data_IF_470090518661
#
_entry.id   IF_470090518661
#
_cell.length_a   1.000
_cell.length_b   1.000
_cell.length_c   1.000
_cell.angle_alpha   90.00
_cell.angle_beta   90.00
_cell.angle_gamma   90.00
#
_symmetry.space_group_name_H-M   'P 1'
#
loop_
_entity.id
_entity.type
_entity.pdbx_description
1 polymer ?
#
# COMPACT_ATOMS: atom_id res chain seq x y z
N UNK A 1 -23.33 -1.62 7.89
CA UNK A 1 -22.12 -1.97 7.60
C UNK A 1 -21.15 -3.21 8.46
N UNK A 2 -20.94 -2.99 9.77
CA UNK A 2 -20.96 -4.09 10.12
C UNK A 2 -21.04 -5.32 10.08
N UNK A 3 -22.38 -5.78 9.78
CA UNK A 3 -22.69 -7.25 9.46
C UNK A 3 -22.34 -7.95 8.45
N UNK A 4 -22.10 -6.75 6.77
CA UNK A 4 -21.50 -6.64 5.93
C UNK A 4 -19.89 -7.33 6.02
N UNK A 5 -18.75 -6.69 7.00
CA UNK A 5 -18.04 -6.59 6.65
C UNK A 5 -17.22 -7.64 7.55
N UNK A 6 -17.99 -8.18 8.46
CA UNK A 6 -17.91 -9.49 9.72
C UNK A 6 -18.59 -10.72 8.58
N UNK A 7 -19.37 -10.62 7.94
CA UNK A 7 -19.63 -11.65 6.93
C UNK A 7 -18.69 -12.17 6.01
N UNK A 8 -18.15 -10.48 5.06
CA UNK A 8 -16.85 -10.86 4.04
C UNK A 8 -15.27 -10.92 5.15
N UNK A 9 -15.06 -10.89 6.46
CA UNK A 9 -14.21 -11.67 7.06
C UNK A 9 -14.57 -12.84 6.72
N UNK A 10 -15.32 -13.62 7.54
CA UNK A 10 -15.52 -15.02 7.55
C UNK A 10 -15.46 -15.54 6.45
N UNK A 11 -15.89 -15.17 5.23
CA UNK A 11 -15.64 -15.96 4.24
C UNK A 11 -13.91 -15.92 4.05
N UNK A 12 -13.54 -14.92 4.05
CA UNK A 12 -12.12 -14.56 3.78
C UNK A 12 -11.40 -15.53 4.81
N UNK A 13 -11.77 -15.86 5.94
CA UNK A 13 -11.00 -16.61 7.20
C UNK A 13 -11.37 -18.03 6.66
N UNK A 14 -12.38 -18.23 6.05
CA UNK A 14 -12.90 -19.86 5.31
C UNK A 14 -12.04 -20.14 4.27
N UNK A 15 -11.07 -19.52 3.66
CA UNK A 15 -9.87 -19.98 2.90
C UNK A 15 -9.02 -20.49 3.65
N UNK A 16 -8.57 -21.17 3.18
CA UNK A 16 -7.13 -21.52 4.00
C UNK A 16 -6.13 -22.20 2.78
N UNK A 17 -4.56 -21.73 2.62
CA UNK A 17 -4.21 -20.16 3.91
C UNK A 17 -5.10 -19.10 3.61
N UNK A 18 -5.37 -18.32 5.27
CA UNK A 18 -5.60 -16.95 5.07
C UNK A 18 -4.50 -15.73 3.94
N UNK A 19 -5.69 -15.06 3.11
CA UNK A 19 -4.74 -14.46 2.16
C UNK A 19 -4.86 -12.90 2.63
N UNK A 20 -3.44 -12.91 3.01
CA UNK A 20 -2.94 -12.13 3.57
C UNK A 20 -2.13 -11.09 2.36
N UNK A 21 -2.48 -9.39 2.17
CA UNK A 21 -1.75 -8.82 1.02
C UNK A 21 -0.28 -9.00 1.34
N UNK A 22 0.63 -8.18 0.55
CA UNK A 22 2.02 -8.48 0.40
C UNK A 22 2.41 -7.17 1.22
N UNK A 23 1.44 -5.60 1.59
CA UNK A 23 1.57 -5.01 2.73
C UNK A 23 1.35 -5.38 4.43
N UNK A 24 0.28 -5.81 4.64
CA UNK A 24 0.16 -6.83 5.78
C UNK A 24 1.53 -7.66 6.34
N UNK A 25 1.52 -8.37 4.90
CA UNK A 25 2.90 -9.16 5.64
C UNK A 25 4.35 -8.26 5.60
N UNK A 26 4.32 -6.83 5.28
CA UNK A 26 5.55 -6.60 5.50
C UNK A 26 5.02 -5.62 6.59
N UNK A 27 3.65 -5.43 7.58
CA UNK A 27 3.50 -4.68 8.31
C UNK A 27 3.94 -6.01 9.91
N UNK A 28 3.47 -7.14 9.35
CA UNK A 28 3.34 -7.92 10.68
C UNK A 28 5.26 -8.45 11.20
N UNK A 29 6.07 -7.69 9.93
CA UNK A 29 7.77 -8.60 10.11
C UNK A 29 8.13 -7.92 11.53
N UNK A 30 9.14 -8.56 11.48
CA UNK A 30 9.96 -7.80 13.10
C UNK A 30 10.79 -6.73 12.92
N UNK A 31 11.23 -6.27 11.33
CA UNK A 31 11.70 -5.38 10.72
C UNK A 31 11.16 -4.48 9.88
N UNK A 32 10.09 -4.39 10.17
CA UNK A 32 8.40 -3.31 9.61
C UNK A 32 9.14 -2.03 10.27
N UNK A 33 8.67 -0.95 9.09
CA UNK A 33 9.30 -0.13 9.36
C UNK A 33 8.82 0.99 8.35
N UNK A 34 8.18 2.21 8.47
CA UNK A 34 7.19 3.40 7.38
C UNK A 34 8.20 3.07 6.04
N UNK A 35 9.35 3.49 6.24
CA UNK A 35 10.23 3.11 5.07
C UNK A 35 10.04 2.13 3.95
N UNK A 36 10.05 0.91 4.47
CA UNK A 36 9.82 -0.19 3.90
C UNK A 36 8.54 -0.58 3.75
N UNK A 37 7.51 -0.39 4.51
CA UNK A 37 6.07 -0.22 3.69
C UNK A 37 5.78 0.41 2.25
N UNK A 38 6.07 2.04 2.77
CA UNK A 38 6.17 2.94 1.78
C UNK A 38 7.01 2.01 0.32
N UNK A 39 7.96 1.94 0.64
CA UNK A 39 8.63 1.15 -0.66
C UNK A 39 7.96 0.15 -1.12
N UNK A 40 7.17 -0.86 -0.33
CA UNK A 40 6.61 -2.08 -0.48
C UNK A 40 5.55 -1.77 -1.56
N UNK A 41 4.48 -0.40 -1.12
CA UNK A 41 3.25 -0.19 -1.99
C UNK A 41 3.91 0.67 -3.15
N UNK A 42 4.83 1.30 -3.92
CA UNK A 42 5.26 1.07 -4.47
C UNK A 42 5.68 0.12 -5.52
N UNK A 43 6.27 -0.74 -5.04
CA UNK A 43 6.42 -1.86 -5.50
C UNK A 43 4.97 -2.89 -6.16
N UNK A 44 4.44 -2.87 -4.99
CA UNK A 44 3.07 -3.68 -5.31
C UNK A 44 2.23 -3.21 -6.56
N UNK A 45 2.29 -1.73 -6.55
CA UNK A 45 1.66 -1.33 -8.11
C UNK A 45 1.59 -2.16 -9.08
N UNK A 46 0.71 -2.38 -9.85
CA UNK A 46 0.28 -3.87 -11.01
C UNK A 46 1.65 -4.88 -10.32
N UNK A 47 1.55 -5.28 -9.40
CA UNK A 47 2.13 -6.32 -9.48
C UNK A 47 1.67 -7.58 -8.29
N UNK A 48 1.44 -8.71 -8.41
CA UNK A 48 1.19 -9.91 -8.08
C UNK A 48 1.99 -9.76 -6.59
N UNK A 49 0.80 -10.12 -5.39
CA UNK A 49 1.54 -9.89 -3.76
C UNK A 49 2.64 -10.96 -3.85
N UNK A 50 2.69 -11.96 -4.40
CA UNK A 50 4.29 -13.19 -4.10
C UNK A 50 5.63 -12.66 -4.61
N UNK A 51 5.00 -11.48 -5.83
CA UNK A 51 6.41 -11.08 -6.19
C UNK A 51 6.55 -9.93 -5.47
N UNK A 52 5.93 -9.25 -5.06
CA UNK A 52 6.45 -7.99 -4.06
C UNK A 52 6.78 -8.48 -3.03
N UNK A 53 6.23 -9.59 -2.61
CA UNK A 53 7.00 -10.04 -1.46
C UNK A 53 8.16 -10.69 -1.19
N UNK A 54 8.50 -11.29 -3.00
CA UNK A 54 10.22 -12.00 -2.98
C UNK A 54 10.86 -10.80 -3.50
N UNK A 55 10.38 -9.57 -4.07
CA UNK A 55 11.35 -8.69 -4.15
C UNK A 55 11.77 -7.89 -3.14
N UNK A 56 10.64 -7.52 -2.48
CA UNK A 56 10.80 -6.30 -0.72
C UNK A 56 11.88 -7.39 -0.09
N UNK A 57 11.50 -8.73 -0.01
CA UNK A 57 12.67 -9.53 0.85
C UNK A 57 14.22 -9.29 0.56
N UNK A 58 14.21 -9.68 -1.12
CA UNK A 58 15.53 -9.06 -1.25
C UNK A 58 16.31 -7.75 -1.22
N UNK A 59 15.33 -6.93 -1.65
CA UNK A 59 15.85 -5.50 -1.51
C UNK A 59 16.36 -4.89 -0.42
N UNK A 60 15.41 -5.05 0.49
CA UNK A 60 15.40 -5.16 2.15
C UNK A 60 16.50 -5.72 2.74
N UNK A 61 17.18 -6.70 2.74
CA UNK A 61 18.24 -7.37 2.94
C UNK A 61 19.58 -6.55 2.96
N UNK A 62 19.65 -5.53 1.35
CA UNK A 62 20.51 -5.24 1.53
C UNK A 62 20.42 -3.51 1.66
N UNK A 63 19.11 -3.37 1.28
CA UNK A 63 18.87 -1.61 0.98
C UNK A 63 17.77 -1.24 2.29
N UNK A 64 17.81 -1.85 3.53
CA UNK A 64 16.77 -1.55 4.21
C UNK A 64 16.51 -0.21 4.88
N UNK A 65 17.18 0.57 4.38
CA UNK A 65 16.77 2.32 4.83
C UNK A 65 17.03 3.18 4.14
N UNK A 66 16.97 4.39 3.72
CA UNK A 66 16.67 5.52 3.25
C UNK A 66 18.25 6.02 2.79
N UNK A 67 18.90 5.83 3.28
CA UNK A 67 20.33 5.78 3.19
C UNK A 67 20.78 4.96 2.02
N UNK A 68 20.89 3.67 2.98
CA UNK A 68 21.23 2.39 1.33
C UNK A 68 21.23 2.62 0.62
N UNK A 69 19.56 2.76 0.37
CA UNK A 69 18.46 2.98 -1.26
C UNK A 69 18.81 4.08 -1.86
N UNK A 70 19.48 5.27 -1.32
CA UNK A 70 19.19 6.45 -2.28
C UNK A 70 20.80 6.33 -2.81
N UNK A 71 21.42 5.57 -2.10
CA UNK A 71 23.21 5.39 -2.51
C UNK A 71 23.44 4.23 -3.79
N UNK A 72 22.16 3.33 -3.70
CA UNK A 72 22.09 2.15 -4.64
C UNK A 72 22.16 2.28 -6.13
N UNK A 73 23.17 1.52 -6.50
CA UNK A 73 22.98 1.31 -7.90
C UNK A 73 22.05 1.03 -8.74
N UNK A 74 21.27 1.87 -9.64
CA UNK A 74 19.97 1.50 -10.18
C UNK A 74 20.22 -0.06 -11.00
N UNK A 75 20.90 -0.36 -11.70
CA UNK A 75 21.14 -1.91 -12.05
C UNK A 75 21.20 -2.90 -10.95
N UNK A 76 21.57 -2.82 -9.93
CA UNK A 76 21.73 -3.48 -8.55
C UNK A 76 20.02 -3.82 -7.88
N UNK A 77 19.32 -2.60 -7.88
CA UNK A 77 18.15 -2.74 -7.64
C UNK A 77 17.34 -3.45 -8.70
N UNK A 78 17.24 -3.04 -9.96
CA UNK A 78 17.06 -3.74 -10.65
C UNK A 78 16.53 -5.18 -10.66
N UNK A 79 18.25 -5.75 -10.52
CA UNK A 79 18.42 -7.26 -10.44
C UNK A 79 17.15 -8.02 -9.35
N UNK A 80 17.06 -7.08 -8.02
CA UNK A 80 16.47 -7.66 -7.28
C UNK A 80 15.14 -7.29 -7.02
N UNK A 81 14.04 -6.32 -7.67
CA UNK A 81 13.10 -6.74 -7.93
C UNK A 81 12.50 -6.87 -9.38
N UNK A 82 13.49 -7.38 -10.00
CA UNK A 82 13.65 -8.15 -11.54
C UNK A 82 11.72 -8.66 -11.85
N UNK A 83 11.49 -9.35 -10.77
CA UNK A 83 9.83 -10.18 -10.34
C UNK A 83 8.79 -8.60 -10.69
N UNK A 84 9.09 -7.81 -9.93
CA UNK A 84 7.57 -6.52 -10.42
C UNK A 84 7.70 -6.18 -10.90
N UNK A 85 6.33 -6.07 -11.85
CA UNK A 85 5.62 -5.01 -12.89
C UNK A 85 6.58 -3.76 -13.02
N UNK A 86 6.82 -3.51 -14.37
CA UNK A 86 7.47 -1.66 -14.42
C UNK A 86 8.56 -2.07 -13.59
N UNK A 87 9.62 -2.69 -13.55
CA UNK A 87 10.87 -2.51 -12.37
C UNK A 87 12.07 -1.52 -13.36
N UNK A 88 12.11 -1.09 -14.12
CA UNK A 88 13.00 -0.91 -14.89
C UNK A 88 12.74 0.76 -14.07
N UNK A 89 11.34 1.39 -14.24
CA UNK A 89 11.17 2.72 -13.60
C UNK A 89 10.53 2.23 -12.13
N UNK A 90 10.39 1.25 -11.96
CA UNK A 90 10.23 1.15 -10.23
C UNK A 90 11.47 1.35 -9.30
N UNK A 91 12.73 0.37 -10.12
CA UNK A 91 14.17 0.80 -9.73
C UNK A 91 14.54 2.38 -9.38
N UNK A 92 14.54 3.18 -10.11
CA UNK A 92 14.61 4.85 -10.64
C UNK A 92 13.96 5.29 -9.46
N UNK A 93 12.66 4.91 -9.83
CA UNK A 93 11.79 5.36 -8.65
C UNK A 93 11.53 5.41 -6.98
N UNK A 94 12.36 4.21 -6.69
CA UNK A 94 12.46 4.36 -5.09
C UNK A 94 13.99 4.48 -4.83
N UNK A 95 14.52 5.02 -5.62
CA UNK A 95 15.95 5.50 -5.27
C UNK A 95 15.80 6.95 -4.89
N UNK A 96 15.00 7.67 -5.65
CA UNK A 96 14.55 9.00 -6.41
C UNK A 96 13.34 9.11 -4.89
N UNK A 97 12.76 8.04 -4.48
CA UNK A 97 12.01 8.43 -3.04
C UNK A 97 12.58 8.36 -1.90
N UNK A 98 13.89 7.82 -1.97
CA UNK A 98 14.52 7.22 -0.51
C UNK A 98 15.80 8.76 -0.76
N UNK A 99 16.46 9.73 -1.89
CA UNK A 99 16.94 10.59 -1.70
C UNK A 99 15.95 11.42 -1.16
N UNK A 100 14.66 11.89 -1.56
CA UNK A 100 13.83 13.10 -1.40
C UNK A 100 13.24 12.79 0.13
N UNK A 101 13.28 11.61 0.65
CA UNK A 101 12.96 11.46 1.84
C UNK A 101 14.25 12.17 2.85
N UNK A 102 15.36 12.21 2.53
CA UNK A 102 16.74 12.48 2.89
C UNK A 102 16.82 13.85 2.76
N UNK A 103 16.88 14.71 2.10
CA UNK A 103 16.78 15.32 1.46
C UNK A 103 15.39 16.58 2.10
N UNK A 104 14.29 16.26 2.18
CA UNK A 104 12.83 16.98 2.50
C UNK A 104 12.72 16.53 3.93
N UNK A 105 12.89 15.10 4.34
CA UNK A 105 12.38 14.76 5.46
C UNK A 105 13.45 14.42 6.44
N UNK A 106 14.38 14.16 6.41
CA UNK A 106 15.52 14.24 7.18
C UNK A 106 15.83 12.19 7.31
N UNK A 107 15.06 11.64 6.26
CA UNK A 107 15.01 10.34 6.33
C UNK A 107 13.94 9.50 6.63
N UNK A 108 13.30 10.45 7.34
CA UNK A 108 11.58 10.00 7.44
C UNK A 108 10.33 9.77 6.80
N UNK A 109 9.91 8.38 6.84
CA UNK A 109 8.49 8.92 5.52
C UNK A 109 7.25 9.84 6.96
N UNK A 110 7.03 10.90 6.29
CA UNK A 110 5.84 11.64 6.49
C UNK A 110 4.58 10.83 6.93
N UNK A 111 3.89 11.32 7.86
CA UNK A 111 2.71 10.60 8.64
C UNK A 111 1.55 11.77 8.16
N UNK A 112 1.61 12.11 6.86
CA UNK A 112 0.94 13.33 6.47
C UNK A 112 0.27 13.37 4.99
N UNK A 113 -1.43 13.34 4.67
CA UNK A 113 -1.58 12.76 3.42
C UNK A 113 -1.14 13.51 1.71
N UNK A 114 -1.16 15.24 2.51
CA UNK A 114 -0.96 16.20 1.40
C UNK A 114 1.04 15.97 1.34
N UNK A 115 1.56 15.57 1.66
CA UNK A 115 3.02 15.64 2.25
C UNK A 115 3.30 14.02 1.46
N UNK A 116 2.58 13.16 1.57
CA UNK A 116 2.85 12.23 0.57
C UNK A 116 2.68 11.72 -0.30
N UNK A 117 1.57 12.47 -1.00
CA UNK A 117 1.78 12.52 -2.40
C UNK A 117 2.35 13.62 -2.97
N UNK A 118 3.00 14.40 -2.56
CA UNK A 118 3.91 15.18 -2.65
C UNK A 118 5.32 13.97 -3.58
N UNK A 119 5.55 12.80 -2.83
CA UNK A 119 6.57 11.55 -3.29
C UNK A 119 6.41 11.43 -4.62
N UNK A 120 7.30 11.28 -5.56
CA UNK A 120 7.15 10.60 -6.78
C UNK A 120 7.02 9.50 -6.81
N UNK A 121 5.57 9.26 -7.28
CA UNK A 121 4.92 7.63 -7.47
C UNK A 121 3.66 7.48 -6.70
N UNK A 122 3.63 8.04 -5.67
CA UNK A 122 2.85 8.19 -4.22
C UNK A 122 1.76 8.78 -4.86
N UNK A 123 0.40 8.28 -5.47
CA UNK A 123 -0.85 8.81 -5.35
C UNK A 123 -1.64 9.06 -4.54
N UNK A 124 -3.18 9.33 -4.41
CA UNK A 124 -3.80 9.60 -3.17
C UNK A 124 -3.88 7.69 -2.54
N UNK A 125 -4.22 6.85 -3.17
CA UNK A 125 -4.40 5.40 -3.22
C UNK A 125 -3.20 5.15 -2.10
N UNK A 126 -2.14 4.94 -2.81
CA UNK A 126 -0.59 4.33 -2.25
C UNK A 126 -0.20 5.76 -0.44
N UNK A 127 -0.74 6.51 -0.66
CA UNK A 127 -0.32 7.59 0.39
C UNK A 127 -1.41 7.15 1.46
N UNK A 128 -2.59 6.85 1.28
CA UNK A 128 -3.05 5.91 2.20
C UNK A 128 -3.12 4.63 3.02
N UNK A 129 -2.70 3.89 1.80
CA UNK A 129 -1.94 2.67 2.38
C UNK A 129 -0.70 3.03 3.29
N UNK A 130 -0.07 3.39 3.18
CA UNK A 130 1.13 4.02 4.04
C UNK A 130 0.64 5.06 5.37
N UNK A 131 -0.43 5.31 5.61
CA UNK A 131 -0.87 5.93 6.45
C UNK A 131 -1.88 4.57 7.12
N UNK A 132 -1.86 4.08 6.88
CA UNK A 132 -3.08 2.55 7.13
C UNK A 132 -1.98 1.40 7.93
N UNK A 133 -1.08 1.11 7.14
CA UNK A 133 0.31 -0.06 7.20
C UNK A 133 1.57 0.84 7.79
N UNK A 134 1.39 1.71 7.60
CA UNK A 134 2.78 2.38 8.62
C UNK A 134 2.44 3.21 9.96
N UNK A 135 1.38 3.70 10.46
CA UNK A 135 1.52 4.58 11.44
C UNK A 135 -0.15 4.51 11.64
N UNK A 136 -0.56 3.23 11.46
CA UNK A 136 -2.33 2.57 11.81
C UNK A 136 -3.16 3.80 11.91
N UNK A 137 -3.50 4.66 11.03
CA UNK A 137 -4.26 6.11 11.21
C UNK A 137 -5.04 5.57 9.94
N UNK A 138 -6.62 6.09 10.60
CA UNK A 138 -7.30 5.50 10.07
C UNK A 138 -7.33 6.45 8.50
N UNK A 139 -7.46 5.75 7.83
CA UNK A 139 -7.76 6.16 5.86
C UNK A 139 -8.43 5.06 5.20
N UNK A 140 -8.94 5.50 4.39
CA UNK A 140 -9.75 4.07 3.06
C UNK A 140 -8.64 4.71 1.93
N UNK A 141 -7.86 3.14 1.32
CA UNK A 141 -7.13 2.86 0.28
C UNK A 141 -7.95 2.76 -0.87
N UNK A 142 -8.34 3.47 -1.64
CA UNK A 142 -9.86 3.32 -2.12
C UNK A 142 -8.91 2.61 -4.01
N UNK A 143 -8.53 1.48 -3.92
CA UNK A 143 -8.38 0.96 -5.56
C UNK A 143 -9.91 0.48 -6.44
N UNK A 144 -9.67 0.04 -7.53
CA UNK A 144 -10.43 -0.42 -8.54
C UNK A 144 -11.27 -1.31 -8.13
N UNK A 145 -10.67 -2.33 -6.88
CA UNK A 145 -11.76 -3.04 -6.32
C UNK A 145 -12.90 -2.73 -5.96
N UNK A 146 -12.09 -1.89 -4.48
CA UNK A 146 -12.62 -0.97 -3.70
C UNK A 146 -13.87 -0.18 -4.23
N UNK A 147 -13.75 0.78 -5.20
CA UNK A 147 -14.31 1.20 -5.77
C UNK A 147 -15.64 1.08 -6.17
N UNK A 148 -15.19 -0.43 -6.97
CA UNK A 148 -16.47 -0.95 -7.90
C UNK A 148 -17.14 -1.61 -7.06
N UNK A 149 -16.79 -2.15 -5.72
CA UNK A 149 -17.59 -3.16 -4.95
C UNK A 149 -18.48 -2.51 -3.92
N UNK A 150 -17.67 -1.12 -3.64
CA UNK A 150 -18.93 -0.52 -2.44
C UNK A 150 -19.93 0.22 -3.61
N UNK A 151 -19.81 0.26 -5.07
CA UNK A 151 -20.95 0.84 -5.70
C UNK A 151 -21.99 0.14 -6.03
N UNK A 152 -21.59 -1.22 -6.15
CA UNK A 152 -22.31 -2.38 -6.42
C UNK A 152 -22.72 -2.92 -5.52
N UNK A 153 -22.11 -3.15 -3.90
CA UNK A 153 -23.08 -3.28 -2.63
C UNK A 153 -24.04 -1.59 -2.24
N UNK A 154 -24.12 -0.41 -2.97
CA UNK A 154 -24.89 0.77 -2.85
C UNK A 154 -24.76 0.96 -1.67
N UNK A 155 -23.30 1.18 -0.87
CA UNK A 155 -22.82 1.73 -0.41
C UNK A 155 -22.32 3.22 -0.35
N UNK A 156 -21.73 3.80 -1.96
CA UNK A 156 -21.95 4.63 -2.86
C UNK A 156 -22.55 5.03 -3.80
N UNK A 157 -22.69 6.12 -4.85
CA UNK A 157 -22.63 5.79 -6.23
C UNK A 157 -21.58 7.00 -6.51
N UNK A 158 -20.59 6.88 -7.16
CA UNK A 158 -19.44 7.50 -7.47
C UNK A 158 -18.92 7.39 -9.00
N UNK A 159 -18.76 7.95 -9.55
CA UNK A 159 -17.92 7.37 -11.04
C UNK A 159 -16.38 7.38 -10.79
N UNK A 160 -15.71 8.05 -10.12
CA UNK A 160 -13.79 8.02 -9.24
C UNK A 160 -13.46 7.72 -8.74
N UNK A 161 -12.95 6.65 -8.16
CA UNK A 161 -12.06 5.91 -6.95
C UNK A 161 -12.15 7.51 -5.77
N UNK A 162 -11.27 8.77 -5.93
CA UNK A 162 -11.41 9.75 -4.91
C UNK A 162 -12.72 10.17 -4.50
N UNK A 163 -13.60 10.33 -5.57
CA UNK A 163 -15.11 11.02 -4.69
C UNK A 163 -15.57 9.47 -4.10
N UNK A 164 -15.19 8.29 -4.25
CA UNK A 164 -15.66 7.11 -3.73
C UNK A 164 -14.80 7.12 -2.38
N UNK A 165 -13.35 7.33 -1.95
CA UNK A 165 -13.22 7.81 -1.32
C UNK A 165 -13.94 8.74 0.17
N UNK A 166 -13.54 9.92 -0.86
CA UNK A 166 -14.77 10.90 0.36
C UNK A 166 -15.91 10.52 0.73
N UNK A 167 -16.70 10.20 -0.08
CA UNK A 167 -18.26 9.33 0.33
C UNK A 167 -18.02 8.33 1.28
N UNK A 168 -17.03 7.26 0.89
CA UNK A 168 -16.75 6.25 2.37
C UNK A 168 -16.68 6.67 3.46
N UNK A 169 -15.67 7.51 3.43
CA UNK A 169 -15.38 8.45 4.76
C UNK A 169 -16.54 9.37 5.52
N UNK A 170 -17.42 10.14 4.48
CA UNK A 170 -18.82 10.15 4.95
C UNK A 170 -19.41 8.89 5.75
N UNK A 171 -19.46 8.25 5.14
CA UNK A 171 -20.85 7.30 5.23
C UNK A 171 -20.61 6.41 6.39
N UNK A 172 -19.18 5.50 6.23
CA UNK A 172 -18.89 4.81 6.95
C UNK A 172 -17.71 5.35 8.44
N UNK A 173 -18.70 4.83 9.92
CA UNK A 173 -18.12 5.51 10.93
C UNK A 173 -15.94 4.61 11.15
N UNK A 174 -15.34 5.74 11.22
CA UNK A 174 -14.27 5.75 10.83
C UNK A 174 -13.29 4.64 11.33
N UNK A 175 -13.90 3.84 12.87
CA UNK A 175 -13.49 2.35 13.25
C UNK A 175 -13.41 1.46 12.24
N UNK A 176 -14.28 1.55 11.33
CA UNK A 176 -14.42 0.66 10.12
C UNK A 176 -13.02 1.09 9.17
N UNK A 177 -12.73 1.66 9.06
CA UNK A 177 -11.40 2.71 7.80
C UNK A 177 -10.76 1.62 7.60
N UNK A 178 -10.10 0.99 8.87
CA UNK A 178 -8.80 0.07 8.61
C UNK A 178 -9.39 -1.07 7.42
N UNK A 179 -10.41 -1.78 7.93
CA UNK A 179 -10.84 -3.19 7.82
C UNK A 179 -11.68 -2.88 6.49
N UNK A 180 -11.60 -1.90 5.60
CA UNK A 180 -12.39 -1.64 3.77
C UNK A 180 -11.62 -1.93 3.51
N UNK A 181 -9.72 -1.66 3.29
CA UNK A 181 -9.63 -1.95 2.56
C UNK A 181 -8.90 -3.58 2.13
N UNK A 182 -8.75 -4.10 3.25
CA UNK A 182 -8.54 -5.00 3.19
C UNK A 182 -9.53 -6.15 3.33
N UNK A 183 -10.99 -5.97 3.09
CA UNK A 183 -12.01 -6.84 3.54
C UNK A 183 -12.61 -6.62 1.77
N UNK A 184 -12.78 -5.46 1.33
CA UNK A 184 -12.81 -5.01 -0.15
C UNK A 184 -11.98 -5.63 -1.00
N UNK A 185 -10.74 -5.14 -0.83
CA UNK A 185 -9.85 -5.94 -1.90
C UNK A 185 -9.36 -7.12 -2.23
N UNK A 186 -9.59 -7.66 -1.09
CA UNK A 186 -9.50 -9.26 -1.50
C UNK A 186 -10.84 -10.25 -1.99
N UNK A 187 -12.02 -9.58 -1.96
CA UNK A 187 -12.80 -10.19 -2.64
C UNK A 187 -12.79 -9.80 -4.36
N UNK A 188 -12.64 -11.05 -4.34
CA UNK A 188 -12.20 -11.23 -6.08
C UNK A 188 -13.97 -11.72 -6.53
N UNK A 189 -14.95 -10.71 -6.82
CA UNK A 189 -15.98 -10.55 -7.50
C UNK A 189 -15.92 -11.00 -9.07
#
# INVERSE_FOLDING_TARGET
MKRILDGMKRTMMAVNPPRYTALEGLQKAETASPFKILIGTVLSARTKDENTTKAAKALFKVYGTPQKLANAKVKDVEKMIKSVGFYHVKSKRIIEVAKLLISKYGGKVPADIDQLVEIPGVGRKTANCVLVYAFEQPAIPVDTHVHRISNRLGLVSTKMPEETEMELRKNIPKKFWLDINNTLSLIHI
#
